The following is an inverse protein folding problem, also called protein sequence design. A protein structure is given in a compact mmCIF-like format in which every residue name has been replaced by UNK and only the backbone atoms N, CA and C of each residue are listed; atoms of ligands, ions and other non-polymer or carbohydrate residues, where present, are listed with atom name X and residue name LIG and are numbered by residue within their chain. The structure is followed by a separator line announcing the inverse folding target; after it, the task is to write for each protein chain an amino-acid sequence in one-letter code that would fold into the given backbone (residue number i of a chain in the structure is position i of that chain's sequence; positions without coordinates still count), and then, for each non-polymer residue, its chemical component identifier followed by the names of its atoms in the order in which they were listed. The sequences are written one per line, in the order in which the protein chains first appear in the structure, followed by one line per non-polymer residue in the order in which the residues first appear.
data_IF_137441999110
#
_entry.id   IF_137441999110
#
_cell.length_a   1.000
_cell.length_b   1.000
_cell.length_c   1.000
_cell.angle_alpha   90.00
_cell.angle_beta   90.00
_cell.angle_gamma   90.00
#
_symmetry.space_group_name_H-M   'P 1'
#
loop_
_entity.id
_entity.type
_entity.pdbx_description
1 polymer ?
#
# COMPACT_ATOMS: atom_id res chain seq x y z
N UNK A 1 14.45 -27.52 -9.38
CA UNK A 1 14.69 -28.36 -8.16
C UNK A 1 14.14 -29.66 -8.11
N UNK A 2 14.77 -30.98 -7.61
CA UNK A 2 14.84 -32.00 -7.13
C UNK A 2 14.22 -32.33 -5.62
N UNK A 3 13.25 -33.59 -5.55
CA UNK A 3 12.94 -33.41 -3.91
C UNK A 3 14.27 -33.84 -3.69
N UNK A 4 14.39 -33.48 -2.08
CA UNK A 4 15.31 -33.91 -1.37
C UNK A 4 14.94 -35.40 -0.56
N UNK A 5 15.40 -36.53 -1.17
CA UNK A 5 15.23 -38.02 -0.65
C UNK A 5 15.51 -38.41 0.61
N UNK A 6 16.52 -37.34 1.52
CA UNK A 6 16.49 -37.67 2.83
C UNK A 6 15.47 -36.54 3.64
N UNK A 7 14.56 -35.93 3.51
CA UNK A 7 13.82 -35.08 3.86
C UNK A 7 13.53 -35.17 5.20
N UNK A 8 13.52 -34.65 6.10
CA UNK A 8 13.25 -35.41 7.57
C UNK A 8 11.57 -35.51 8.15
N UNK A 9 10.80 -34.86 7.37
CA UNK A 9 9.33 -34.77 7.41
C UNK A 9 8.47 -35.69 6.86
N UNK A 10 7.42 -36.18 7.75
CA UNK A 10 6.88 -37.20 7.04
C UNK A 10 5.14 -36.51 7.31
N UNK A 11 4.34 -37.26 6.44
CA UNK A 11 2.85 -36.32 7.03
C UNK A 11 2.27 -37.64 8.04
N UNK A 12 0.89 -37.14 8.04
CA UNK A 12 0.09 -38.03 9.44
C UNK A 12 0.38 -39.48 8.95
N UNK A 13 0.12 -39.73 7.83
CA UNK A 13 0.02 -41.43 6.87
C UNK A 13 1.91 -41.90 6.86
N UNK A 14 2.66 -41.55 7.15
CA UNK A 14 3.99 -41.51 6.96
C UNK A 14 4.69 -41.86 5.99
N UNK A 15 3.69 -41.03 4.68
CA UNK A 15 4.71 -40.46 3.84
C UNK A 15 5.74 -39.00 3.74
N UNK A 16 6.50 -39.83 3.15
CA UNK A 16 7.81 -38.75 2.87
C UNK A 16 7.63 -37.40 2.21
N UNK A 17 7.76 -36.37 3.09
CA UNK A 17 7.43 -34.80 2.22
C UNK A 17 9.00 -34.39 1.25
N UNK A 18 8.62 -33.62 0.13
CA UNK A 18 7.59 -33.18 0.00
C UNK A 18 6.35 -34.23 -1.01
N UNK A 19 5.37 -33.96 -1.70
CA UNK A 19 4.85 -34.57 -2.36
C UNK A 19 5.18 -34.25 -3.54
N UNK A 20 6.24 -33.12 -4.08
CA UNK A 20 6.50 -32.59 -5.42
C UNK A 20 7.70 -33.42 -5.58
N UNK A 21 7.86 -33.89 -6.94
CA UNK A 21 9.08 -34.49 -6.94
C UNK A 21 9.93 -33.44 -7.63
N UNK A 22 9.32 -32.46 -8.31
CA UNK A 22 10.17 -31.64 -9.44
C UNK A 22 9.53 -30.03 -9.25
N UNK A 23 10.73 -28.97 -8.94
CA UNK A 23 10.23 -27.50 -8.93
C UNK A 23 11.24 -27.19 -9.98
N UNK A 24 10.12 -26.55 -11.29
CA UNK A 24 11.42 -26.14 -12.22
C UNK A 24 10.81 -24.38 -12.34
N UNK A 25 11.59 -23.41 -11.89
CA UNK A 25 11.33 -21.98 -11.45
C UNK A 25 11.48 -21.50 -13.00
N UNK A 26 11.33 -20.47 -13.40
CA UNK A 26 11.64 -19.80 -15.05
C UNK A 26 11.37 -18.67 -14.86
N UNK A 27 12.73 -17.78 -14.85
CA UNK A 27 12.76 -16.50 -14.68
C UNK A 27 12.33 -15.76 -16.20
N UNK A 28 11.65 -14.97 -15.44
CA UNK A 28 10.99 -13.99 -17.15
C UNK A 28 11.02 -12.79 -16.18
N UNK A 29 11.95 -11.79 -16.72
CA UNK A 29 12.06 -10.54 -16.52
C UNK A 29 10.98 -9.78 -16.91
N UNK A 30 10.49 -9.74 -17.98
CA UNK A 30 9.09 -8.71 -18.58
C UNK A 30 7.90 -8.98 -17.75
N UNK A 31 7.43 -8.38 -17.42
CA UNK A 31 6.04 -8.65 -16.48
C UNK A 31 4.62 -9.08 -17.63
N UNK A 32 5.04 -8.33 -18.34
CA UNK A 32 3.82 -8.57 -19.50
C UNK A 32 4.08 -9.69 -20.06
N UNK A 33 5.00 -10.19 -20.36
CA UNK A 33 5.56 -11.64 -20.95
C UNK A 33 5.13 -12.50 -19.73
N UNK A 34 5.32 -12.42 -18.40
CA UNK A 34 4.85 -13.47 -17.75
C UNK A 34 3.94 -13.92 -17.36
N UNK A 35 2.96 -12.61 -17.42
CA UNK A 35 1.12 -12.62 -16.99
C UNK A 35 0.74 -13.05 -18.45
N UNK A 36 1.14 -13.00 -19.71
CA UNK A 36 0.85 -13.36 -20.76
C UNK A 36 0.74 -15.20 -20.82
N UNK A 37 2.08 -15.84 -20.11
CA UNK A 37 1.89 -16.63 -19.98
C UNK A 37 1.32 -17.91 -19.16
N UNK A 38 0.73 -16.77 -17.86
CA UNK A 38 0.25 -17.24 -16.85
C UNK A 38 -0.89 -17.33 -17.66
N UNK A 39 -1.54 -16.14 -18.44
CA UNK A 39 -2.86 -16.75 -18.98
C UNK A 39 -3.15 -17.77 -20.19
N UNK A 40 -1.92 -18.31 -20.77
CA UNK A 40 -2.12 -19.16 -21.47
C UNK A 40 -2.27 -20.77 -20.85
N UNK A 41 -1.85 -20.77 -19.06
CA UNK A 41 -1.36 -21.86 -18.69
C UNK A 41 -0.35 -22.57 -18.72
N UNK A 42 0.84 -21.96 -19.14
CA UNK A 42 1.77 -21.81 -18.64
C UNK A 42 2.87 -22.39 -17.40
N UNK A 43 2.07 -22.02 -16.46
CA UNK A 43 2.59 -21.99 -14.70
C UNK A 43 1.34 -22.73 -14.08
N UNK A 44 2.01 -24.08 -13.59
CA UNK A 44 0.99 -24.65 -12.31
C UNK A 44 0.39 -24.12 -11.34
N UNK A 45 1.63 -23.01 -10.88
CA UNK A 45 1.76 -22.31 -9.33
C UNK A 45 2.27 -20.87 -9.87
N UNK A 46 1.67 -19.71 -9.22
CA UNK A 46 2.56 -18.52 -9.08
C UNK A 46 1.89 -17.82 -8.08
N UNK A 47 2.72 -17.25 -6.89
CA UNK A 47 1.72 -16.52 -5.97
C UNK A 47 2.57 -15.64 -5.53
N UNK A 48 3.89 -15.43 -6.10
CA UNK A 48 5.13 -13.75 -6.13
C UNK A 48 4.83 -12.72 -7.46
N UNK A 49 5.21 -11.91 -7.18
CA UNK A 49 5.13 -11.00 -7.81
C UNK A 49 3.88 -10.49 -9.21
N UNK A 50 2.72 -10.68 -8.45
CA UNK A 50 1.30 -10.73 -9.47
C UNK A 50 1.36 -9.39 -8.82
N UNK A 51 0.40 -8.36 -9.27
CA UNK A 51 -0.23 -7.15 -8.83
C UNK A 51 -1.67 -7.58 -9.13
N UNK A 52 -2.33 -6.05 -8.54
CA UNK A 52 -3.86 -6.39 -8.61
C UNK A 52 -4.69 -5.47 -9.96
N UNK A 53 -3.69 -4.94 -10.44
CA UNK A 53 -3.81 -4.44 -12.37
C UNK A 53 -3.83 -5.50 -12.78
N UNK A 54 -3.27 -6.88 -12.54
CA UNK A 54 -3.75 -8.51 -13.23
C UNK A 54 -4.28 -9.04 -13.22
N UNK A 55 -5.09 -8.83 -12.28
CA UNK A 55 -6.14 -9.96 -12.10
C UNK A 55 -7.27 -10.30 -12.77
N UNK A 56 -7.96 -8.63 -13.60
CA UNK A 56 -8.94 -8.59 -14.30
C UNK A 56 -8.92 -9.89 -15.86
N UNK A 57 -7.25 -9.35 -16.23
CA UNK A 57 -6.80 -10.41 -17.26
C UNK A 57 -6.65 -11.77 -16.83
N UNK A 58 -5.93 -11.78 -15.56
CA UNK A 58 -5.90 -13.44 -15.04
C UNK A 58 -7.26 -14.21 -14.87
N UNK A 59 -8.22 -13.43 -14.48
CA UNK A 59 -9.52 -14.18 -13.89
C UNK A 59 -10.04 -13.97 -15.91
N UNK A 60 -10.39 -12.85 -16.38
CA UNK A 60 -10.40 -13.52 -17.74
C UNK A 60 -9.99 -14.93 -18.63
N UNK A 61 -8.50 -15.48 -18.74
CA UNK A 61 -7.90 -15.85 -18.76
C UNK A 61 -7.77 -17.61 -18.27
N UNK A 62 -8.31 -17.23 -16.86
CA UNK A 62 -8.56 -18.70 -16.20
C UNK A 62 -9.11 -19.97 -16.77
N UNK A 63 -10.11 -20.01 -17.41
CA UNK A 63 -10.95 -21.18 -18.20
C UNK A 63 -10.24 -22.11 -19.28
N UNK A 64 -9.50 -21.57 -19.99
CA UNK A 64 -9.06 -21.40 -21.52
C UNK A 64 -7.64 -21.73 -20.97
N UNK A 65 -6.61 -21.10 -19.67
CA UNK A 65 -5.80 -21.93 -19.03
C UNK A 65 -5.62 -22.50 -18.28
N UNK A 66 -6.76 -23.39 -17.99
CA UNK A 66 -7.02 -23.92 -17.11
C UNK A 66 -6.72 -24.07 -15.57
N UNK A 67 -6.80 -22.64 -14.60
CA UNK A 67 -6.14 -22.58 -13.56
C UNK A 67 -7.31 -21.74 -12.49
N UNK A 68 -6.86 -21.26 -11.66
CA UNK A 68 -7.82 -20.56 -10.73
C UNK A 68 -7.00 -19.45 -10.47
N UNK A 69 -7.94 -18.16 -9.60
CA UNK A 69 -6.71 -16.95 -9.39
C UNK A 69 -7.65 -17.08 -8.02
N UNK A 70 -6.97 -16.92 -6.62
CA UNK A 70 -7.06 -16.86 -5.75
C UNK A 70 -6.89 -15.27 -4.86
N UNK A 71 -7.82 -14.07 -4.71
CA UNK A 71 -7.22 -13.35 -3.99
C UNK A 71 -7.50 -13.43 -2.65
N UNK A 72 -6.31 -13.45 -1.82
CA UNK A 72 -6.08 -13.41 -0.85
C UNK A 72 -5.57 -12.03 -0.12
N UNK A 73 -6.44 -11.54 1.08
CA UNK A 73 -5.98 -10.94 2.35
C UNK A 73 -4.20 -10.39 2.25
N UNK A 74 -3.81 -9.72 2.51
CA UNK A 74 -2.48 -9.97 2.70
C UNK A 74 -2.13 -8.35 3.27
N UNK A 75 -1.02 -8.19 4.23
CA UNK A 75 0.09 -7.26 4.79
C UNK A 75 0.23 -5.87 4.17
N UNK A 76 0.18 -6.08 2.50
CA UNK A 76 0.87 -4.88 2.14
C UNK A 76 -0.52 -3.38 2.12
N UNK A 77 0.47 -2.66 3.10
CA UNK A 77 -0.68 -1.24 2.93
C UNK A 77 0.37 -0.67 2.41
N UNK A 78 0.07 0.60 1.99
CA UNK A 78 0.42 1.79 1.40
C UNK A 78 0.41 2.59 2.86
N UNK A 79 1.81 2.89 3.27
CA UNK A 79 2.01 3.32 4.58
C UNK A 79 2.86 4.62 4.64
N UNK A 80 2.47 6.23 5.22
CA UNK A 80 3.02 7.17 4.48
C UNK A 80 3.83 7.47 5.77
N UNK A 81 4.97 7.84 6.16
CA UNK A 81 5.69 8.10 7.18
C UNK A 81 6.42 9.24 7.38
N UNK A 82 6.39 10.34 8.17
CA UNK A 82 6.87 11.85 8.04
C UNK A 82 7.83 11.37 8.96
N UNK A 83 9.14 12.38 8.57
CA UNK A 83 10.33 11.81 9.00
C UNK A 83 10.70 13.01 10.18
N UNK A 84 10.01 12.10 11.49
CA UNK A 84 10.27 12.79 12.33
C UNK A 84 11.72 13.69 13.61
N UNK A 85 12.74 12.83 12.47
CA UNK A 85 14.26 13.73 12.69
C UNK A 85 14.45 14.52 11.96
N UNK A 86 13.43 15.34 11.16
CA UNK A 86 14.11 16.23 9.89
C UNK A 86 15.11 17.16 10.73
N UNK A 87 16.38 17.47 9.74
CA UNK A 87 17.12 18.25 10.31
C UNK A 87 16.62 19.71 10.36
N UNK A 88 15.63 19.98 9.35
CA UNK A 88 15.23 21.32 9.84
C UNK A 88 14.17 21.34 10.81
N UNK A 89 14.21 22.05 11.84
CA UNK A 89 13.65 22.21 13.43
C UNK A 89 11.94 21.69 12.88
N UNK A 90 11.41 23.34 12.25
CA UNK A 90 10.35 23.64 11.92
C UNK A 90 9.39 22.30 11.26
N UNK A 91 10.02 21.83 10.45
CA UNK A 91 9.54 20.72 10.18
C UNK A 91 9.52 19.38 10.93
N UNK A 92 10.50 19.02 11.40
CA UNK A 92 10.37 18.50 12.93
C UNK A 92 9.74 18.72 13.98
N UNK A 93 9.03 19.63 14.31
CA UNK A 93 8.15 20.18 15.18
C UNK A 93 6.53 20.05 14.69
N UNK A 94 6.72 20.16 13.34
CA UNK A 94 5.46 19.49 12.65
C UNK A 94 5.06 18.51 12.58
N UNK A 95 5.73 17.74 12.07
CA UNK A 95 6.00 16.48 11.69
C UNK A 95 5.68 15.47 13.01
N UNK A 96 6.42 15.79 14.19
CA UNK A 96 5.84 15.33 15.57
C UNK A 96 4.34 15.75 16.26
N UNK A 97 3.87 16.69 15.67
CA UNK A 97 2.89 16.83 16.05
C UNK A 97 1.89 16.06 15.90
N UNK A 98 0.85 15.23 17.03
CA UNK A 98 0.16 14.34 16.26
C UNK A 98 -1.19 14.87 15.69
N UNK A 99 -1.72 16.07 15.67
CA UNK A 99 -2.56 16.80 14.90
C UNK A 99 -2.21 17.05 13.44
N UNK A 100 -1.30 17.25 12.96
CA UNK A 100 -0.67 17.01 11.54
C UNK A 100 -0.61 15.75 11.04
N UNK A 101 -0.10 14.69 11.54
CA UNK A 101 -0.19 13.87 11.45
C UNK A 101 -2.09 12.73 10.95
N UNK A 102 -3.00 13.23 12.12
CA UNK A 102 -3.99 13.05 12.45
C UNK A 102 -4.85 13.53 10.88
N UNK A 103 -4.61 15.43 10.76
CA UNK A 103 -4.95 15.82 9.14
C UNK A 103 -4.87 15.28 7.83
N UNK A 104 -3.57 15.00 7.98
CA UNK A 104 -2.82 14.23 6.80
C UNK A 104 -4.00 12.94 6.90
N UNK A 105 -3.59 12.08 7.67
CA UNK A 105 -4.76 10.56 7.60
C UNK A 105 -6.06 10.72 6.95
N UNK A 106 -7.05 12.23 7.66
CA UNK A 106 -7.98 12.36 7.14
C UNK A 106 -8.39 12.97 5.87
N UNK A 107 -7.43 13.91 5.27
CA UNK A 107 -7.55 14.16 3.69
C UNK A 107 -7.48 13.29 2.90
N UNK A 108 -7.10 11.76 3.27
CA UNK A 108 -6.48 10.91 2.13
C UNK A 108 -8.29 10.05 1.86
N UNK A 109 -8.56 10.25 0.31
CA UNK A 109 -9.34 9.89 0.11
C UNK A 109 -9.66 8.10 -0.30
N UNK A 110 -9.58 7.37 0.84
CA UNK A 110 -9.39 6.09 0.98
C UNK A 110 -10.14 5.07 0.15
N UNK A 111 -11.37 5.73 0.14
CA UNK A 111 -12.94 5.26 -0.98
C UNK A 111 -12.13 5.16 -2.46
N UNK A 112 -11.46 6.33 -3.07
CA UNK A 112 -11.05 6.58 -4.02
C UNK A 112 -9.97 5.98 -4.77
N UNK A 113 -9.45 5.69 -3.57
CA UNK A 113 -8.13 5.26 -4.14
C UNK A 113 -8.62 3.08 -3.72
N UNK A 114 -9.52 2.78 -3.03
CA UNK A 114 -9.87 1.80 -2.94
C UNK A 114 -10.84 1.09 -4.26
N UNK A 115 -11.56 2.16 -5.10
CA UNK A 115 -12.09 1.93 -6.69
C UNK A 115 -11.73 2.14 -7.50
N UNK A 116 -10.00 3.27 -7.75
CA UNK A 116 -9.74 2.95 -8.84
C UNK A 116 -8.02 2.12 -8.79
N UNK A 117 -7.44 2.40 -7.50
CA UNK A 117 -6.22 1.04 -7.24
C UNK A 117 -6.57 -0.08 -7.25
N UNK A 118 -7.45 -0.03 -6.40
CA UNK A 118 -7.34 -2.06 -5.72
C UNK A 118 -9.09 -2.30 -6.08
N UNK A 119 -9.78 -1.75 -7.25
CA UNK A 119 -10.60 -2.16 -8.10
C UNK A 119 -12.15 -2.71 -7.01
N UNK A 120 -11.94 -2.06 -5.84
CA UNK A 120 -13.08 -2.27 -4.70
C UNK A 120 -12.69 -3.06 -4.02
N UNK A 121 -11.19 -3.96 -4.21
CA UNK A 121 -11.58 -5.29 -3.31
C UNK A 121 -10.55 -4.90 -2.46
N UNK A 122 -10.13 -3.93 -1.87
CA UNK A 122 -9.41 -3.46 -0.69
C UNK A 122 -10.31 -2.77 0.82
N UNK A 123 -9.81 -3.40 1.60
CA UNK A 123 -10.59 -2.81 2.94
C UNK A 123 -9.67 -1.69 3.49
N UNK A 124 -10.16 -0.02 3.71
CA UNK A 124 -9.73 0.96 4.14
C UNK A 124 -9.32 0.64 6.11
N UNK A 125 -8.69 0.82 6.25
CA UNK A 125 -8.11 0.45 7.63
C UNK A 125 -6.67 1.56 8.44
N UNK A 126 -6.38 1.10 9.21
CA UNK A 126 -4.95 1.58 9.72
C UNK A 126 -4.73 0.13 9.61
N UNK A 127 -2.86 0.65 9.33
CA UNK A 127 -1.51 -0.25 9.12
C UNK A 127 -1.45 -1.12 10.22
N UNK A 128 -1.97 -2.73 10.34
CA UNK A 128 -1.15 -3.86 11.19
C UNK A 128 -0.66 -4.56 11.07
N UNK A 129 0.89 -5.20 11.60
CA UNK A 129 1.80 -5.50 10.67
C UNK A 129 1.17 -7.06 10.42
N UNK A 130 0.24 -7.53 11.11
CA UNK A 130 -0.99 -8.54 10.91
C UNK A 130 -1.77 -9.21 9.92
N UNK A 131 -1.59 -10.44 8.63
CA UNK A 131 -2.55 -11.04 8.51
C UNK A 131 -3.18 -11.94 8.68
N UNK A 132 -4.46 -12.82 8.98
CA UNK A 132 -5.52 -11.84 9.27
C UNK A 132 -4.95 -11.36 10.56
N UNK A 133 -5.50 -10.12 10.54
CA UNK A 133 -5.76 -9.54 11.92
C UNK A 133 -5.75 -9.73 13.40
N UNK A 134 -5.06 -10.34 14.30
CA UNK A 134 -5.24 -10.92 15.55
C UNK A 134 -6.05 -10.26 16.78
N UNK A 135 -6.89 -11.11 17.05
CA UNK A 135 -8.10 -11.05 18.24
C UNK A 135 -7.60 -9.70 19.20
N UNK A 136 -6.07 -9.64 19.23
CA UNK A 136 -5.49 -9.04 20.38
C UNK A 136 -5.64 -7.96 20.08
N UNK A 137 -5.46 -7.27 18.93
CA UNK A 137 -5.51 -5.65 18.28
C UNK A 137 -7.09 -5.43 18.24
N UNK A 138 -6.80 -4.23 19.29
CA UNK A 138 -8.50 -3.67 19.45
C UNK A 138 -8.92 -3.11 17.91
N UNK A 139 -10.34 -3.14 17.94
CA UNK A 139 -10.62 -2.68 16.38
C UNK A 139 -11.10 -0.94 16.05
N UNK A 140 -10.29 -0.70 17.28
CA UNK A 140 -10.72 0.94 17.26
C UNK A 140 -9.52 1.33 16.81
N UNK A 141 -8.26 0.83 16.74
CA UNK A 141 -7.21 1.69 16.02
C UNK A 141 -7.48 1.11 14.81
N UNK A 142 -7.96 -0.01 14.23
CA UNK A 142 -8.04 -0.17 12.48
C UNK A 142 -8.72 0.66 11.90
N UNK A 143 -9.83 1.54 13.14
CA UNK A 143 -10.55 2.97 12.22
C UNK A 143 -10.44 4.24 12.72
N UNK A 144 -9.33 3.81 13.13
CA UNK A 144 -8.15 5.46 14.19
C UNK A 144 -8.07 6.70 12.76
N UNK A 145 -8.82 7.41 12.72
CA UNK A 145 -8.63 8.87 11.70
C UNK A 145 -8.75 8.56 10.39
N UNK A 146 -9.01 7.55 9.70
CA UNK A 146 -9.29 6.89 8.47
C UNK A 146 -10.48 7.45 7.54
N UNK A 147 -11.72 7.98 8.43
CA UNK A 147 -12.97 8.48 7.34
C UNK A 147 -11.82 10.50 6.76
N UNK A 148 -12.64 10.06 5.63
CA UNK A 148 -12.59 11.38 4.52
C UNK A 148 -12.78 12.23 5.67
N UNK A 149 -12.45 13.23 5.48
CA UNK A 149 -13.02 14.63 6.29
C UNK A 149 -11.66 16.03 6.41
N UNK A 150 -12.31 16.42 5.26
CA UNK A 150 -11.01 17.23 4.75
C UNK A 150 -11.76 18.46 5.87
N UNK A 151 -13.21 18.86 6.17
CA UNK A 151 -13.04 20.12 6.94
C UNK A 151 -12.27 19.76 8.17
N UNK A 152 -12.27 18.83 9.05
CA UNK A 152 -11.49 18.47 10.36
C UNK A 152 -10.39 18.15 9.98
N UNK A 153 -9.48 17.86 8.66
CA UNK A 153 -8.06 18.11 8.53
C UNK A 153 -7.51 19.53 8.48
N UNK A 154 -8.87 20.27 7.24
CA UNK A 154 -8.50 22.08 8.09
C UNK A 154 -8.22 22.78 8.96
N UNK A 155 -9.18 21.89 9.87
CA UNK A 155 -9.12 22.48 11.14
C UNK A 155 -8.21 22.16 12.13
N UNK A 156 -7.73 20.85 11.82
CA UNK A 156 -6.35 20.89 12.76
C UNK A 156 -4.99 20.86 12.42
N UNK A 157 -4.93 21.12 10.75
CA UNK A 157 -3.81 22.18 10.39
C UNK A 157 -3.95 23.77 10.64
N UNK A 158 -5.21 23.81 11.08
CA UNK A 158 -5.04 25.39 11.47
C UNK A 158 -4.71 26.01 12.94
N UNK A 159 -4.96 24.30 13.76
CA UNK A 159 -4.62 24.22 15.34
C UNK A 159 -3.36 23.75 15.26
N UNK A 160 -2.47 23.30 14.20
CA UNK A 160 -1.13 23.18 14.44
C UNK A 160 -0.19 24.41 14.23
N UNK A 161 -0.60 25.70 13.66
CA UNK A 161 -0.35 27.12 13.47
C UNK A 161 -0.25 26.77 11.94
N UNK A 162 -0.55 26.25 11.29
CA UNK A 162 -0.71 25.99 9.93
C UNK A 162 -1.83 26.45 8.48
N UNK A 163 -2.03 28.40 9.16
CA UNK A 163 -3.23 28.53 9.09
C UNK A 163 -3.13 29.35 7.98
N UNK A 164 -1.48 30.17 7.82
CA UNK A 164 -1.38 30.94 6.90
C UNK A 164 -1.23 30.00 5.38
N UNK A 165 -1.23 30.80 3.80
CA UNK A 165 -1.21 30.79 3.50
C UNK A 165 -0.28 31.24 2.12
N UNK A 166 0.57 30.63 1.41
CA UNK A 166 1.37 31.37 0.21
C UNK A 166 0.05 32.18 -1.34
N UNK A 167 0.38 32.34 -2.14
CA UNK A 167 -0.17 32.94 -2.95
C UNK A 167 -0.53 31.98 -3.69
N UNK A 168 0.16 30.93 -3.96
CA UNK A 168 -0.60 29.49 -4.95
C UNK A 168 -1.99 29.05 -3.54
N UNK A 169 -1.66 29.43 -2.89
CA UNK A 169 -3.01 28.77 -1.48
C UNK A 169 -2.15 27.74 -0.77
N UNK A 170 -0.92 27.30 -0.68
CA UNK A 170 -0.65 26.04 0.54
C UNK A 170 -0.18 26.62 1.62
N UNK A 171 -0.26 25.67 2.23
CA UNK A 171 0.17 26.11 3.73
C UNK A 171 1.60 26.58 3.96
N UNK A 172 1.68 27.50 4.81
CA UNK A 172 2.79 28.07 5.51
C UNK A 172 3.52 26.90 6.80
N UNK A 173 4.67 26.88 7.27
CA UNK A 173 4.49 26.64 8.26
C UNK A 173 4.57 27.17 9.75
N UNK A 174 4.52 27.35 11.11
CA UNK A 174 4.52 28.37 11.95
C UNK A 174 5.74 29.53 11.79
N UNK A 175 6.04 29.12 11.39
CA UNK A 175 7.09 30.26 11.37
C UNK A 175 7.08 31.09 9.74
N UNK A 176 6.44 31.05 9.27
CA UNK A 176 5.87 31.47 8.11
C UNK A 176 6.93 31.12 6.88
N UNK A 177 7.28 30.18 6.79
CA UNK A 177 8.41 29.69 6.02
C UNK A 177 7.16 28.74 4.87
N UNK A 178 7.42 28.15 3.25
CA UNK A 178 7.29 27.59 2.52
C UNK A 178 7.27 26.28 3.15
N UNK A 179 6.06 25.20 3.23
CA UNK A 179 6.16 24.17 3.28
C UNK A 179 6.07 23.55 1.71
N UNK A 180 7.11 22.10 1.52
CA UNK A 180 6.60 21.18 0.23
C UNK A 180 7.08 19.96 0.87
N UNK A 181 6.22 18.65 0.89
CA UNK A 181 6.03 17.64 1.04
C UNK A 181 7.21 17.12 -0.33
N UNK A 182 7.78 15.98 -0.11
CA UNK A 182 8.50 15.03 -0.92
C UNK A 182 8.30 13.55 -0.59
N UNK A 183 7.02 13.21 -1.13
CA UNK A 183 6.69 11.67 -1.03
C UNK A 183 8.01 11.05 -2.03
N UNK A 184 8.81 10.13 -1.27
CA UNK A 184 10.11 9.03 -1.63
C UNK A 184 9.13 7.57 -1.73
N UNK A 185 9.54 6.77 -2.73
CA UNK A 185 8.72 6.11 -2.77
C UNK A 185 9.29 4.53 -3.94
N UNK A 186 9.44 3.85 -3.57
CA UNK A 186 9.96 2.52 -4.66
C UNK A 186 8.59 1.80 -5.14
N UNK A 187 8.36 1.65 -6.70
CA UNK A 187 7.19 0.82 -7.47
C UNK A 187 7.21 -0.79 -6.92
N UNK A 188 8.32 -1.35 -6.30
CA UNK A 188 7.94 -2.27 -5.80
C UNK A 188 7.20 -2.52 -4.32
N UNK A 189 7.25 -1.60 -3.89
CA UNK A 189 6.33 -1.63 -2.83
C UNK A 189 4.96 -0.62 -2.45
N UNK A 190 5.04 0.34 -3.62
CA UNK A 190 3.25 1.01 -3.20
C UNK A 190 3.37 1.43 -5.03
N UNK A 191 2.03 1.54 -5.30
CA UNK A 191 1.70 1.86 -6.88
C UNK A 191 2.05 3.41 -6.94
N UNK A 192 2.05 3.64 -8.13
CA UNK A 192 2.55 5.12 -8.83
C UNK A 192 1.38 5.88 -8.69
N UNK A 193 0.17 5.16 -9.03
CA UNK A 193 -1.54 5.62 -8.50
C UNK A 193 -1.81 6.10 -7.44
N UNK A 194 -1.51 5.17 -6.25
CA UNK A 194 -1.61 5.32 -5.42
C UNK A 194 -0.90 6.29 -4.36
N UNK A 195 0.18 6.83 -4.89
CA UNK A 195 0.88 8.13 -4.32
C UNK A 195 0.48 9.05 -5.03
N UNK A 196 -0.31 8.90 -6.33
CA UNK A 196 -0.87 10.30 -6.95
C UNK A 196 -1.84 10.69 -6.38
N UNK A 197 -2.49 9.71 -6.14
CA UNK A 197 -4.34 9.84 -5.39
C UNK A 197 -3.74 10.84 -4.00
N UNK A 198 -2.94 10.13 -2.85
CA UNK A 198 -2.73 10.41 -1.57
C UNK A 198 -2.10 12.03 -2.22
N UNK A 199 -0.80 12.33 -2.82
CA UNK A 199 -0.25 13.15 -2.97
C UNK A 199 -1.36 14.39 -3.31
N UNK A 200 -2.37 13.87 -4.21
CA UNK A 200 -3.94 14.83 -4.35
C UNK A 200 -4.59 15.34 -3.42
N UNK A 201 -5.09 14.36 -3.09
CA UNK A 201 -5.60 14.83 -1.40
C UNK A 201 -5.04 15.69 -0.81
N UNK A 202 -3.58 15.91 -0.27
CA UNK A 202 -2.91 16.87 0.53
C UNK A 202 -2.68 17.91 -0.12
N UNK A 203 -2.66 17.80 -1.24
CA UNK A 203 -2.79 19.43 -2.01
C UNK A 203 -3.73 20.08 -2.20
N UNK A 204 -5.14 18.91 -1.70
CA UNK A 204 -6.78 19.69 -1.57
C UNK A 204 -6.86 20.61 -0.09
N UNK A 205 -6.23 19.99 0.69
CA UNK A 205 -6.05 20.26 2.31
C UNK A 205 -4.69 21.72 2.12
N UNK A 206 -4.37 21.94 1.15
CA UNK A 206 -3.31 23.13 1.04
C UNK A 206 -1.74 22.80 1.54
N UNK A 207 -1.38 21.75 1.24
CA UNK A 207 0.04 20.74 1.78
C UNK A 207 0.89 20.68 0.21
N UNK A 208 1.42 21.15 0.39
CA UNK A 208 2.42 21.07 -1.38
C UNK A 208 2.72 19.89 -1.33
N UNK A 209 2.77 19.06 -2.14
CA UNK A 209 3.09 17.82 -2.04
C UNK A 209 3.89 17.46 -3.77
N UNK A 210 4.73 16.83 -3.48
CA UNK A 210 5.35 16.43 -4.99
C UNK A 210 5.87 14.72 -4.22
N UNK A 211 6.05 13.91 -5.69
CA UNK A 211 6.53 12.56 -5.28
C UNK A 211 7.71 12.21 -5.70
N UNK A 212 8.50 11.60 -5.69
CA UNK A 212 9.57 11.19 -6.30
C UNK A 212 10.04 9.55 -6.17
N UNK A 213 10.13 8.63 -7.57
CA UNK A 213 10.92 7.41 -7.59
C UNK A 213 12.32 7.07 -7.08
#
# INVERSE_FOLDING_TARGET
YAANPYFYMVDTAGNQLPYIDYQDERYINDNEMRILKLVNGEAEYKAQSLNLESVPQLMDGAEKGNYSVDVVPGITAGAFSFNVTAEDLEKRKVFNDIRFRQAMSLAINRAEINDVVFYGMGKAQQYVAFSPVPDFVDPKWLNYMIKYDQAKANSLLDAVGMADRDGDGFRKLPNGDALALNINFATQGIGVGEVELVARSWNEVGIKTNFKE
#
